data_IF_586783551247
#
_entry.id   IF_586783551247
#
_cell.length_a   1.000
_cell.length_b   1.000
_cell.length_c   1.000
_cell.angle_alpha   90.00
_cell.angle_beta   90.00
_cell.angle_gamma   90.00
#
_symmetry.space_group_name_H-M   'P 1'
#
loop_
_entity.id
_entity.type
_entity.pdbx_description
1 polymer ?
#
# COMPACT_ATOMS: atom_id res chain seq x y z
N UNK A 1 -13.00 -21.95 21.61
CA UNK A 1 -11.99 -20.73 21.00
C UNK A 1 -11.88 -19.49 21.71
N UNK A 2 -11.07 -19.45 22.01
CA UNK A 2 -10.60 -18.28 23.38
C UNK A 2 -11.05 -17.04 22.79
N UNK A 3 -12.15 -16.41 22.87
CA UNK A 3 -12.29 -14.73 22.21
C UNK A 3 -11.12 -13.33 22.46
N UNK A 4 -10.76 -13.66 23.62
CA UNK A 4 -9.45 -12.85 24.10
C UNK A 4 -8.41 -13.04 23.38
N UNK A 5 -8.04 -14.36 22.68
CA UNK A 5 -6.71 -14.73 21.86
C UNK A 5 -7.01 -14.46 21.12
N UNK A 6 -7.96 -14.50 20.25
CA UNK A 6 -9.06 -13.73 19.18
C UNK A 6 -8.08 -12.49 18.83
N UNK A 7 -9.15 -11.75 20.00
CA UNK A 7 -9.03 -10.10 19.65
C UNK A 7 -7.38 -10.10 19.87
N UNK A 8 -6.10 -10.24 20.67
CA UNK A 8 -4.99 -10.20 20.67
C UNK A 8 -4.20 -10.68 19.60
N UNK A 9 -4.81 -11.54 18.72
CA UNK A 9 -4.31 -11.99 17.42
C UNK A 9 -4.60 -10.84 15.99
N UNK A 10 -5.97 -10.68 16.35
CA UNK A 10 -6.08 -9.52 15.33
C UNK A 10 -5.46 -8.48 15.86
N UNK A 11 -5.31 -7.66 16.99
CA UNK A 11 -4.89 -6.48 17.14
C UNK A 11 -3.48 -6.33 16.09
N UNK A 12 -2.76 -7.64 17.37
CA UNK A 12 -1.11 -7.84 16.62
C UNK A 12 -1.35 -7.93 15.29
N UNK A 13 -2.08 -8.72 14.19
CA UNK A 13 -1.86 -8.64 12.96
C UNK A 13 -2.06 -7.47 12.51
N UNK A 14 -3.29 -6.43 12.42
CA UNK A 14 -3.42 -5.03 12.22
C UNK A 14 -2.27 -4.69 12.36
N UNK A 15 -1.91 -3.78 13.67
CA UNK A 15 -0.61 -3.52 13.93
C UNK A 15 0.73 -3.78 12.83
N UNK A 16 1.43 -5.05 12.79
CA UNK A 16 2.58 -5.61 11.86
C UNK A 16 1.77 -5.29 10.37
N UNK A 17 0.27 -5.01 10.15
CA UNK A 17 0.44 -4.93 8.54
C UNK A 17 0.80 -3.25 8.69
N UNK A 18 -0.18 -2.40 9.60
CA UNK A 18 0.30 -1.27 9.60
C UNK A 18 1.79 -0.63 9.06
N UNK A 19 2.44 -1.58 10.33
CA UNK A 19 4.09 -1.06 10.36
C UNK A 19 4.38 -1.64 9.15
N UNK A 20 4.02 -2.40 8.37
CA UNK A 20 4.73 -3.36 7.25
C UNK A 20 4.47 -2.06 5.75
N UNK A 21 3.20 -1.76 6.04
CA UNK A 21 2.83 -0.37 5.03
C UNK A 21 3.39 0.69 5.00
N UNK A 22 3.77 0.94 6.33
CA UNK A 22 4.38 2.23 6.95
C UNK A 22 5.77 2.12 6.18
N UNK A 23 6.77 1.05 6.19
CA UNK A 23 8.06 0.51 5.82
C UNK A 23 7.50 0.68 3.92
N UNK A 24 6.84 0.08 3.48
CA UNK A 24 6.87 -0.22 2.20
C UNK A 24 6.76 1.90 1.60
N UNK A 25 5.99 2.45 2.39
CA UNK A 25 5.41 3.37 1.72
C UNK A 25 7.00 4.36 2.12
N UNK A 26 7.42 4.38 3.32
CA UNK A 26 8.73 5.00 3.11
C UNK A 26 9.54 4.66 2.49
N UNK A 27 9.84 3.49 2.49
CA UNK A 27 11.14 3.40 0.95
C UNK A 27 10.92 3.60 -0.50
N UNK A 28 9.29 3.56 -0.49
CA UNK A 28 9.08 3.71 -1.99
C UNK A 28 9.50 5.46 -2.24
N UNK A 29 9.02 6.52 -1.27
CA UNK A 29 9.02 7.60 -1.46
C UNK A 29 10.92 8.10 -1.28
N UNK A 30 11.64 6.99 -0.56
CA UNK A 30 13.24 7.12 -0.72
C UNK A 30 13.62 7.07 -1.90
N UNK A 31 12.88 6.12 -2.82
CA UNK A 31 13.22 5.39 -3.81
C UNK A 31 12.94 6.83 -4.99
N UNK A 32 11.46 6.92 -5.12
CA UNK A 32 10.95 7.84 -5.46
C UNK A 32 11.64 9.60 -6.03
N UNK A 33 12.25 9.74 -4.87
CA UNK A 33 13.25 10.97 -4.22
C UNK A 33 14.34 10.85 -4.37
N UNK A 34 14.97 9.71 -4.68
CA UNK A 34 16.40 9.81 -5.64
C UNK A 34 16.85 9.24 -7.06
N UNK A 35 15.26 9.15 -7.31
CA UNK A 35 14.82 9.14 -8.85
C UNK A 35 14.90 10.54 -9.62
N UNK A 36 14.02 10.86 -8.72
CA UNK A 36 13.40 12.99 -9.08
C UNK A 36 15.28 13.52 -9.51
N UNK A 37 15.79 13.00 -8.21
CA UNK A 37 16.91 13.94 -7.77
C UNK A 37 18.25 13.51 -8.88
N UNK A 38 18.14 11.96 -9.26
CA UNK A 38 19.15 11.63 -10.25
C UNK A 38 18.72 12.44 -11.51
N UNK A 39 17.13 12.73 -11.92
CA UNK A 39 16.12 13.11 -13.36
C UNK A 39 16.77 14.87 -13.17
N UNK A 40 17.00 15.43 -11.87
CA UNK A 40 17.19 16.89 -12.08
C UNK A 40 18.82 17.32 -11.87
N UNK A 41 19.55 16.38 -11.64
CA UNK A 41 20.86 16.71 -11.68
C UNK A 41 21.89 15.79 -12.51
N UNK A 42 21.72 14.84 -13.17
CA UNK A 42 22.39 14.18 -13.98
C UNK A 42 21.40 14.10 -15.85
N UNK A 43 19.92 14.16 -15.75
CA UNK A 43 19.70 13.64 -16.95
C UNK A 43 19.01 15.19 -17.59
N UNK A 44 19.63 15.27 -19.23
CA UNK A 44 19.47 16.84 -19.52
C UNK A 44 18.12 16.50 -20.22
N UNK A 45 17.91 17.76 -20.44
CA UNK A 45 15.59 17.77 -20.73
C UNK A 45 15.32 17.09 -22.37
N UNK A 46 16.30 17.26 -22.51
CA UNK A 46 15.90 16.40 -24.27
C UNK A 46 15.71 15.26 -23.63
N UNK A 47 15.82 14.24 -22.53
CA UNK A 47 16.26 13.00 -22.65
C UNK A 47 15.29 12.88 -21.64
N UNK A 48 14.92 13.58 -20.99
CA UNK A 48 13.76 13.40 -19.74
C UNK A 48 12.40 12.41 -20.10
N UNK A 49 11.71 12.77 -21.14
CA UNK A 49 10.59 12.02 -21.56
C UNK A 49 11.04 10.57 -21.85
N UNK A 50 12.33 10.40 -22.41
CA UNK A 50 12.79 8.41 -22.37
C UNK A 50 13.13 8.45 -21.07
N UNK A 51 13.54 8.90 -19.99
CA UNK A 51 13.89 8.84 -18.63
C UNK A 51 12.65 8.47 -17.93
N UNK A 52 11.60 9.12 -18.23
CA UNK A 52 10.54 9.27 -17.28
C UNK A 52 9.48 8.24 -17.72
N UNK A 53 9.55 7.92 -19.17
CA UNK A 53 8.45 6.51 -19.52
C UNK A 53 9.35 5.28 -19.38
N UNK A 54 10.43 5.40 -18.86
CA UNK A 54 11.47 3.92 -18.86
C UNK A 54 10.83 3.49 -16.82
N UNK A 55 10.76 2.09 -16.61
CA UNK A 55 10.27 1.71 -15.79
C UNK A 55 11.64 1.52 -14.87
N UNK A 56 11.19 1.61 -13.49
CA UNK A 56 12.26 1.69 -12.69
C UNK A 56 13.51 0.47 -12.30
N UNK A 57 13.06 -0.54 -13.07
CA UNK A 57 14.04 -2.13 -12.94
C UNK A 57 14.91 -1.73 -14.42
N UNK A 58 14.70 -0.87 -15.59
CA UNK A 58 14.96 -0.63 -16.62
C UNK A 58 16.12 0.16 -16.39
N UNK A 59 16.22 1.57 -15.44
CA UNK A 59 16.71 2.48 -15.40
C UNK A 59 18.22 2.26 -14.87
N UNK A 60 18.28 1.89 -14.32
CA UNK A 60 19.67 1.35 -14.40
C UNK A 60 20.63 0.48 -15.59
N UNK A 61 20.23 0.15 -16.81
CA UNK A 61 20.47 -0.13 -17.57
C UNK A 61 20.37 1.12 -18.72
N UNK A 62 19.28 1.87 -18.46
CA UNK A 62 19.02 3.39 -19.32
C UNK A 62 20.47 4.27 -19.10
N UNK A 63 20.60 4.07 -17.79
CA UNK A 63 21.78 5.68 -17.24
C UNK A 63 23.07 5.08 -17.46
N UNK A 64 23.16 3.33 -17.43
CA UNK A 64 24.12 3.18 -18.33
C UNK A 64 24.79 3.41 -19.60
N UNK A 65 23.55 2.80 -20.24
CA UNK A 65 23.99 3.14 -21.47
C UNK A 65 24.15 4.82 -22.10
N UNK A 66 23.48 5.63 -21.38
CA UNK A 66 23.87 7.03 -21.13
C UNK A 66 25.28 7.58 -20.54
N UNK A 67 25.74 6.52 -20.13
CA UNK A 67 27.09 6.91 -19.30
C UNK A 67 26.84 8.11 -18.40
N UNK A 68 25.78 8.01 -17.56
CA UNK A 68 25.57 9.11 -16.34
C UNK A 68 26.29 8.23 -15.08
N UNK A 69 26.38 8.93 -14.21
CA UNK A 69 27.20 8.96 -12.93
C UNK A 69 27.13 7.45 -12.46
N UNK A 70 27.91 6.54 -12.45
CA UNK A 70 28.09 4.93 -11.67
C UNK A 70 26.91 5.03 -10.34
N UNK A 71 27.37 6.07 -9.61
CA UNK A 71 26.61 6.06 -8.11
C UNK A 71 25.08 6.15 -8.60
N UNK A 72 24.55 7.03 -9.83
CA UNK A 72 23.14 7.21 -10.03
C UNK A 72 22.58 5.38 -10.07
N UNK A 73 23.28 4.70 -10.70
CA UNK A 73 23.05 3.33 -10.89
C UNK A 73 23.37 2.64 -9.44
N UNK A 74 24.33 2.99 -9.14
CA UNK A 74 24.09 1.58 -7.60
C UNK A 74 22.69 2.08 -6.61
N UNK A 75 22.75 3.42 -6.53
CA UNK A 75 21.57 3.83 -5.84
C UNK A 75 20.24 3.36 -6.28
N UNK A 76 19.64 3.52 -7.64
CA UNK A 76 18.67 2.52 -8.00
C UNK A 76 18.27 1.09 -7.81
N UNK A 77 19.72 0.50 -8.05
CA UNK A 77 19.60 -0.93 -8.30
C UNK A 77 20.15 -1.83 -6.70
N UNK A 78 20.41 -0.70 -5.43
CA UNK A 78 20.25 -0.57 -3.54
C UNK A 78 18.76 -0.58 -3.72
N UNK A 79 18.08 0.50 -4.14
CA UNK A 79 16.38 0.21 -3.84
C UNK A 79 15.51 -0.74 -4.60
N UNK A 80 16.06 -1.28 -5.68
CA UNK A 80 15.51 -2.02 -5.86
C UNK A 80 16.00 -3.57 -5.32
N UNK A 81 16.65 -3.71 -5.23
CA UNK A 81 16.95 -5.27 -4.39
C UNK A 81 16.70 -4.90 -2.71
N UNK A 82 16.45 -3.95 -2.35
CA UNK A 82 16.03 -3.56 -0.79
C UNK A 82 14.78 -3.99 -1.12
N UNK A 83 13.95 -3.67 -1.97
CA UNK A 83 12.46 -3.63 -2.19
C UNK A 83 11.90 -5.44 -2.28
N UNK A 84 12.98 -6.13 -3.80
CA UNK A 84 12.80 -7.04 -3.62
C UNK A 84 12.74 -7.97 -2.50
N UNK A 85 13.93 -7.76 -1.77
CA UNK A 85 14.10 -8.35 -0.78
C UNK A 85 13.25 -8.45 0.68
N UNK A 86 13.08 -7.14 0.72
CA UNK A 86 12.08 -7.05 2.07
C UNK A 86 10.79 -7.63 1.84
N UNK A 87 10.07 -6.92 0.49
CA UNK A 87 8.76 -7.24 0.22
C UNK A 87 8.43 -8.05 -0.67
N UNK A 88 9.25 -8.82 -1.70
CA UNK A 88 8.80 -9.46 -2.47
C UNK A 88 8.25 -9.64 -3.66
N UNK A 89 8.58 -7.82 -3.72
CA UNK A 89 7.96 -6.41 -5.26
C UNK A 89 8.63 -6.23 -6.35
N UNK A 90 8.60 -6.33 -7.29
CA UNK A 90 8.97 -5.63 -8.32
C UNK A 90 8.27 -4.68 -9.12
N UNK A 91 9.33 -3.40 -9.68
CA UNK A 91 8.95 -2.01 -10.75
C UNK A 91 8.18 -2.80 -11.77
N UNK A 92 8.52 -4.01 -12.21
CA UNK A 92 9.04 -3.87 -13.80
C UNK A 92 8.22 -3.49 -14.39
N UNK A 93 6.74 -2.74 -14.02
CA UNK A 93 6.07 -1.77 -15.01
C UNK A 93 5.77 -0.23 -14.27
N UNK A 94 6.42 0.06 -13.10
CA UNK A 94 6.52 1.36 -12.48
C UNK A 94 7.16 2.37 -12.99
N UNK A 95 6.99 3.76 -13.49
CA UNK A 95 8.03 4.68 -14.12
C UNK A 95 7.39 5.69 -13.20
N UNK A 96 8.54 6.33 -13.35
CA UNK A 96 8.13 8.08 -13.05
C UNK A 96 6.78 8.51 -14.11
N UNK A 97 6.65 8.91 -14.99
CA UNK A 97 5.29 9.39 -15.40
C UNK A 97 3.95 8.20 -14.78
N UNK A 98 3.88 7.14 -14.19
CA UNK A 98 2.78 6.26 -13.96
C UNK A 98 3.03 6.57 -12.29
N UNK A 99 3.86 6.48 -11.81
CA UNK A 99 3.92 7.37 -10.04
C UNK A 99 2.91 9.39 -10.57
N UNK A 100 3.49 9.78 -11.46
CA UNK A 100 2.70 11.42 -11.48
C UNK A 100 2.10 10.86 -11.75
N UNK A 101 1.28 10.69 -12.87
CA UNK A 101 -0.47 10.41 -13.18
C UNK A 101 -1.22 9.43 -11.71
N UNK A 102 -0.58 8.87 -11.44
CA UNK A 102 -1.20 7.91 -9.77
C UNK A 102 -0.92 9.37 -8.58
N UNK A 103 -0.35 10.50 -8.47
CA UNK A 103 -0.54 10.97 -7.42
C UNK A 103 -1.15 12.11 -8.18
N UNK A 104 -1.27 12.35 -9.12
CA UNK A 104 -2.24 13.63 -9.55
C UNK A 104 -3.54 13.09 -9.67
N UNK A 105 -3.94 11.33 -9.43
CA UNK A 105 -5.00 11.07 -9.04
C UNK A 105 -4.88 10.37 -7.47
N UNK A 106 -4.73 10.98 -6.42
CA UNK A 106 -5.02 11.28 -5.37
C UNK A 106 -6.07 10.19 -5.40
N UNK A 107 -6.00 9.04 -4.56
CA UNK A 107 -7.11 8.62 -4.08
C UNK A 107 -7.58 9.52 -2.64
N UNK A 108 -8.35 10.43 -2.56
CA UNK A 108 -8.54 11.20 -1.29
C UNK A 108 -8.45 10.19 -0.36
N UNK A 109 -8.41 10.47 1.25
CA UNK A 109 -8.27 9.36 2.37
C UNK A 109 -9.48 9.11 1.99
N UNK A 110 -10.84 9.41 1.85
CA UNK A 110 -11.97 8.59 1.08
C UNK A 110 -12.59 8.22 0.46
N UNK A 111 -11.27 7.77 -0.71
CA UNK A 111 -11.78 6.35 -1.17
C UNK A 111 -10.94 4.95 -0.78
N UNK A 112 -9.73 5.24 0.39
CA UNK A 112 -9.40 4.26 1.31
C UNK A 112 -10.08 4.06 2.09
N UNK A 113 -10.88 5.23 3.24
CA UNK A 113 -12.25 5.22 4.12
C UNK A 113 -13.87 4.41 3.37
N UNK A 114 -14.06 4.91 2.33
CA UNK A 114 -15.05 3.77 1.54
C UNK A 114 -14.39 2.20 1.16
N UNK A 115 -13.68 2.30 1.10
CA UNK A 115 -13.22 0.60 0.67
C UNK A 115 -13.42 -0.27 2.21
N UNK A 116 -12.84 0.44 2.94
CA UNK A 116 -12.52 0.06 4.57
C UNK A 116 -13.97 -0.28 5.14
N UNK A 117 -15.01 0.55 4.81
CA UNK A 117 -16.50 0.98 5.12
C UNK A 117 -17.56 0.10 3.97
N UNK A 118 -17.14 -0.35 2.74
CA UNK A 118 -17.58 -1.37 2.11
C UNK A 118 -17.19 -2.57 2.58
N UNK A 119 -15.92 -3.02 3.40
CA UNK A 119 -15.92 -4.33 4.22
C UNK A 119 -16.10 -4.55 5.44
N UNK A 120 -16.28 -3.49 5.63
CA UNK A 120 -17.26 -3.46 7.25
C UNK A 120 -19.09 -3.68 7.02
N UNK A 121 -19.78 -3.21 6.07
CA UNK A 121 -21.01 -2.77 5.80
C UNK A 121 -21.60 -4.16 4.04
N UNK A 122 -20.69 -5.04 4.48
CA UNK A 122 -21.10 -6.05 3.31
C UNK A 122 -22.87 -6.05 4.15
N UNK A 123 -23.64 -6.58 3.33
CA UNK A 123 -25.39 -6.49 3.48
C UNK A 123 -25.26 -8.20 4.39
N UNK A 124 -25.30 -8.13 5.21
CA UNK A 124 -25.74 -9.38 6.12
C UNK A 124 -26.79 -9.58 5.20
N UNK A 125 -27.54 -10.28 4.82
CA UNK A 125 -28.71 -10.82 4.35
C UNK A 125 -29.70 -11.36 5.36
N UNK A 126 -30.30 -10.80 6.57
CA UNK A 126 -31.24 -11.31 7.59
C UNK A 126 -31.85 -12.85 7.42
N UNK A 127 -31.99 -13.29 5.77
CA UNK A 127 -32.67 -14.33 5.84
C UNK A 127 -32.65 -15.59 5.63
N UNK A 128 -31.01 -15.78 5.80
CA UNK A 128 -30.39 -16.75 5.90
C UNK A 128 -29.85 -16.77 7.55
N UNK A 129 -30.28 -16.40 8.76
CA UNK A 129 -30.34 -16.43 9.95
C UNK A 129 -31.73 -17.48 10.05
N UNK A 130 -31.59 -18.46 10.12
CA UNK A 130 -32.68 -20.08 10.65
C UNK A 130 -32.07 -20.33 12.10
N UNK A 131 -33.08 -19.91 12.65
CA UNK A 131 -33.43 -20.57 13.87
C UNK A 131 -32.98 -20.74 14.93
N UNK A 132 -32.67 -19.80 15.86
CA UNK A 132 -32.96 -20.42 17.90
C UNK A 132 -34.15 -19.61 18.03
N UNK A 133 -35.33 -20.31 18.11
CA UNK A 133 -36.40 -19.67 19.21
C UNK A 133 -35.98 -19.68 20.29
N UNK A 134 -35.73 -17.94 20.74
CA UNK A 134 -35.24 -18.16 22.14
C UNK A 134 -37.37 -18.41 23.11
N UNK A 135 -36.85 -19.73 23.56
CA UNK A 135 -38.14 -19.70 24.78
C UNK A 135 -37.70 -18.77 25.86
N UNK A 136 -38.96 -17.63 25.64
CA UNK A 136 -38.49 -16.74 27.10
C UNK A 136 -38.87 -17.42 28.55
N UNK A 137 -38.02 -17.39 29.50
CA UNK A 137 -39.32 -17.46 30.56
C UNK A 137 -39.28 -16.45 31.45
N UNK A 138 -41.02 -16.49 31.63
CA UNK A 138 -41.71 -15.58 32.07
C UNK A 138 -41.23 -14.90 33.08
N UNK A 139 -41.19 -13.60 33.79
CA UNK A 139 -41.36 -12.80 34.90
C UNK A 139 -41.84 -11.68 34.81
N UNK A 140 -43.12 -11.46 35.19
CA UNK A 140 -44.63 -10.87 35.54
C UNK A 140 -43.22 -10.17 36.68
N UNK A 141 -42.81 -8.95 36.88
CA UNK A 141 -42.87 -7.98 38.20
C UNK A 141 -43.31 -6.36 38.02
N UNK A 142 -44.65 -5.88 37.92
CA UNK A 142 -44.90 -5.07 38.11
C UNK A 142 -44.52 -4.11 39.62
N UNK A 143 -43.84 -2.85 39.28
CA UNK A 143 -43.26 -2.03 40.15
C UNK A 143 -44.63 -0.55 39.65
N UNK A 144 -45.74 -0.78 40.35
CA UNK A 144 -46.70 -0.05 40.33
C UNK A 144 -47.16 0.78 41.76
N UNK A 145 -45.93 1.46 42.35
CA UNK A 145 -46.24 2.36 43.64
C UNK A 145 -44.63 2.34 44.46
#
# INVERSE_FOLDING_TARGET
MDLEKLKVSVEKFSSQNFQKQQDILQLQNRMIGTILQIRLSAIPPARRSEFDNTSFTNLPSLLTKWQVNPNAVQDINFFLNEFETKFGRRFDHISLKSVEKANVLEPSQQTINQRLESCITGPVNEKDAIGIKQQRPDNDFDFSR
#
